data_IF_461499571874
#
_entry.id   IF_461499571874
#
_cell.length_a   1.000
_cell.length_b   1.000
_cell.length_c   1.000
_cell.angle_alpha   90.00
_cell.angle_beta   90.00
_cell.angle_gamma   90.00
#
_symmetry.space_group_name_H-M   'P 1'
#
loop_
_entity.id
_entity.type
_entity.pdbx_description
1 polymer ?
#
# COMPACT_ATOMS: atom_id res chain seq x y z
N UNK A 1 -10.80 -12.20 19.37
CA UNK A 1 -10.84 -13.06 18.89
C UNK A 1 -12.22 -13.87 19.37
N UNK A 2 -12.84 -13.83 17.75
CA UNK A 2 -14.22 -14.36 18.25
C UNK A 2 -14.88 -15.87 18.07
N UNK A 3 -15.10 -16.64 19.06
CA UNK A 3 -14.97 -17.63 19.70
C UNK A 3 -16.55 -18.41 18.70
N UNK A 4 -17.41 -17.63 18.20
CA UNK A 4 -18.12 -18.02 17.34
C UNK A 4 -17.90 -18.48 15.93
N UNK A 5 -16.90 -18.14 15.80
CA UNK A 5 -15.68 -18.63 14.09
C UNK A 5 -14.77 -19.64 14.28
N UNK A 6 -14.71 -20.41 13.59
CA UNK A 6 -13.92 -21.46 12.99
C UNK A 6 -12.91 -21.78 12.30
N UNK A 7 -11.95 -21.85 12.00
CA UNK A 7 -11.10 -21.76 11.03
C UNK A 7 -11.54 -22.72 9.79
N UNK A 8 -12.15 -22.49 8.60
CA UNK A 8 -12.50 -23.37 7.42
C UNK A 8 -11.32 -24.18 6.69
N UNK A 9 -10.68 -23.11 6.56
CA UNK A 9 -8.94 -23.22 5.82
C UNK A 9 -8.07 -22.23 5.67
N UNK A 10 -7.38 -22.03 4.85
CA UNK A 10 -6.03 -21.05 4.31
C UNK A 10 -5.61 -21.55 2.97
N UNK A 11 -5.62 -20.39 2.16
CA UNK A 11 -4.69 -20.56 0.72
C UNK A 11 -3.81 -19.16 0.88
N UNK A 12 -2.78 -19.62 -0.17
CA UNK A 12 -2.04 -18.32 -0.50
C UNK A 12 -2.71 -17.36 -1.80
N UNK A 13 -2.61 -16.01 -1.70
CA UNK A 13 -2.98 -15.84 -2.90
C UNK A 13 -1.84 -14.41 -2.69
N UNK A 14 -1.52 -13.83 -4.04
CA UNK A 14 -0.83 -12.66 -3.99
C UNK A 14 -1.58 -11.41 -3.67
N UNK A 15 -1.08 -10.26 -3.16
CA UNK A 15 -2.33 -9.29 -3.08
C UNK A 15 -1.87 -8.62 -4.42
N UNK A 16 -2.94 -7.09 -4.18
CA UNK A 16 -2.91 -6.82 -5.53
C UNK A 16 -1.69 -5.86 -6.24
N UNK A 17 -0.79 -5.23 -7.09
CA UNK A 17 0.42 -4.84 -7.15
C UNK A 17 0.48 -3.45 -6.49
N UNK A 18 1.71 -3.77 -5.53
CA UNK A 18 1.91 -2.30 -4.91
C UNK A 18 2.88 -1.66 -6.15
N UNK A 19 3.06 -0.22 -5.73
CA UNK A 19 4.14 0.49 -5.80
C UNK A 19 4.21 2.00 -5.31
N UNK A 20 4.96 3.01 -5.95
CA UNK A 20 5.23 4.38 -5.30
C UNK A 20 4.50 5.24 -6.31
N UNK A 21 3.56 6.25 -5.81
CA UNK A 21 2.69 5.82 -6.79
C UNK A 21 3.08 8.20 -6.45
N UNK A 22 2.59 8.87 -7.28
CA UNK A 22 2.39 10.41 -7.29
C UNK A 22 1.14 10.70 -7.63
N UNK A 23 0.90 11.86 -7.76
CA UNK A 23 0.16 12.87 -8.74
C UNK A 23 0.21 13.18 -10.47
N UNK A 24 -0.12 13.09 -11.29
CA UNK A 24 0.05 12.30 -12.38
C UNK A 24 1.01 14.24 -12.95
N UNK A 25 2.07 14.15 -13.30
CA UNK A 25 3.10 15.09 -13.63
C UNK A 25 3.60 16.39 -12.08
N UNK A 26 2.98 15.63 -11.47
CA UNK A 26 3.58 16.44 -10.21
C UNK A 26 4.66 16.25 -9.70
N UNK A 27 5.66 17.58 -9.71
CA UNK A 27 7.02 17.36 -9.28
C UNK A 27 7.01 16.87 -7.95
N UNK A 28 8.43 15.99 -7.26
CA UNK A 28 8.94 15.21 -5.98
C UNK A 28 9.64 16.12 -6.27
N UNK A 29 9.66 16.62 -4.79
CA UNK A 29 11.03 16.87 -3.65
C UNK A 29 12.10 15.93 -3.82
N UNK A 30 13.53 15.90 -3.19
CA UNK A 30 14.35 15.27 -3.29
C UNK A 30 14.27 14.21 -2.23
N UNK A 31 13.86 14.97 -1.31
CA UNK A 31 13.20 14.29 0.40
C UNK A 31 11.87 13.81 0.48
N UNK A 32 11.13 12.98 -0.18
CA UNK A 32 9.71 13.37 -0.42
C UNK A 32 9.36 12.89 1.02
N UNK A 33 8.12 13.40 1.45
CA UNK A 33 7.08 12.62 2.73
C UNK A 33 6.27 11.33 1.60
N UNK A 34 6.36 9.90 2.40
CA UNK A 34 5.33 9.19 1.62
C UNK A 34 4.53 8.57 3.13
N UNK A 35 3.04 8.85 2.02
CA UNK A 35 2.16 7.49 3.31
C UNK A 35 2.22 6.72 2.69
N UNK A 36 2.03 5.72 3.74
CA UNK A 36 1.53 4.13 3.91
C UNK A 36 0.87 3.70 4.86
N UNK A 37 0.04 2.65 4.71
CA UNK A 37 -0.23 1.45 5.60
C UNK A 37 0.81 1.36 6.09
N UNK A 38 0.75 1.00 7.90
CA UNK A 38 2.10 0.39 8.45
C UNK A 38 2.67 -1.17 7.65
N UNK A 39 1.82 -2.15 7.32
CA UNK A 39 2.20 -3.78 7.14
C UNK A 39 2.90 -3.74 5.67
N UNK A 40 2.40 -2.58 4.49
CA UNK A 40 3.61 -2.68 3.21
C UNK A 40 4.70 -2.32 3.63
N UNK A 41 5.14 -1.03 4.50
CA UNK A 41 5.81 -0.16 4.93
C UNK A 41 7.23 0.07 4.12
N UNK A 42 7.62 -1.83 4.69
CA UNK A 42 8.87 -2.44 4.70
C UNK A 42 9.27 -2.21 2.93
N UNK A 43 7.86 -2.18 2.15
CA UNK A 43 8.48 -2.56 0.96
C UNK A 43 8.81 -1.03 0.10
N UNK A 44 8.72 0.37 1.24
CA UNK A 44 9.22 1.67 0.28
C UNK A 44 10.95 1.65 0.02
N UNK A 45 11.93 0.96 0.98
CA UNK A 45 13.10 0.48 0.77
C UNK A 45 13.50 -0.37 -0.67
N UNK A 46 12.36 -1.49 -1.15
CA UNK A 46 12.48 -2.06 -2.33
C UNK A 46 12.14 -0.98 -3.56
N UNK A 47 11.49 0.13 -3.51
CA UNK A 47 10.64 0.15 -4.78
C UNK A 47 10.60 1.96 -4.90
N UNK A 48 11.32 2.49 -3.58
CA UNK A 48 11.17 3.80 -4.08
C UNK A 48 12.80 4.07 -4.96
N UNK A 49 12.29 4.72 -5.70
CA UNK A 49 13.43 5.11 -6.96
C UNK A 49 15.03 5.37 -6.26
N UNK A 50 16.33 5.05 -6.91
CA UNK A 50 17.83 5.34 -6.22
C UNK A 50 17.92 6.48 -6.43
N UNK A 51 17.03 7.71 -7.39
CA UNK A 51 17.24 9.45 -7.35
C UNK A 51 16.87 9.69 -5.86
N UNK A 52 15.82 9.15 -5.17
CA UNK A 52 15.11 9.75 -3.71
C UNK A 52 16.46 9.40 -2.42
N UNK A 53 17.63 9.73 -2.36
CA UNK A 53 18.29 9.78 -0.90
C UNK A 53 17.63 9.73 0.32
N UNK A 54 17.05 9.99 0.77
CA UNK A 54 16.40 10.20 1.92
C UNK A 54 14.42 10.08 2.12
N UNK A 55 13.93 10.26 2.87
CA UNK A 55 11.80 10.31 2.80
C UNK A 55 11.59 10.14 4.12
N UNK A 56 10.43 11.20 4.59
CA UNK A 56 10.02 11.07 5.26
C UNK A 56 8.69 9.68 5.49
N UNK A 57 8.51 9.51 6.27
CA UNK A 57 7.35 8.28 6.41
C UNK A 57 6.20 8.92 7.16
N UNK A 58 4.67 8.71 6.15
CA UNK A 58 3.62 9.64 6.95
C UNK A 58 3.04 7.73 7.36
N UNK A 59 2.30 7.65 8.20
CA UNK A 59 1.51 6.44 8.78
C UNK A 59 0.52 6.85 8.41
N UNK A 60 -0.42 5.73 7.53
CA UNK A 60 -2.16 5.79 7.53
C UNK A 60 -2.62 4.67 7.79
N UNK A 61 -3.93 4.93 7.86
CA UNK A 61 -5.04 3.80 8.33
C UNK A 61 -5.06 2.41 7.38
N UNK A 62 -4.93 2.83 5.74
CA UNK A 62 -5.10 2.17 4.56
C UNK A 62 -4.51 2.49 3.43
N UNK A 63 -3.83 1.37 2.18
CA UNK A 63 -3.11 1.85 1.27
C UNK A 63 -4.17 2.99 -0.01
N UNK A 64 -5.66 2.85 0.09
CA UNK A 64 -6.01 3.95 -0.66
C UNK A 64 -6.49 4.95 0.26
N UNK A 65 -6.19 5.23 1.88
CA UNK A 65 -6.33 6.36 2.67
C UNK A 65 -5.11 7.20 2.25
N UNK A 66 -3.38 6.74 1.96
CA UNK A 66 -2.38 6.83 1.07
C UNK A 66 -2.21 7.38 0.07
N UNK A 67 -3.31 6.88 -0.78
CA UNK A 67 -3.44 7.08 -2.29
C UNK A 67 -4.42 8.87 -2.03
N UNK A 68 -5.60 8.60 -1.32
CA UNK A 68 -5.94 9.53 -1.17
C UNK A 68 -5.57 11.02 -0.77
N UNK A 69 -4.00 10.88 0.17
CA UNK A 69 -3.37 11.62 1.18
C UNK A 69 -2.65 12.41 -0.26
N UNK A 70 -2.05 11.48 -1.12
CA UNK A 70 -1.31 12.13 -2.34
C UNK A 70 -2.06 12.49 -3.28
N UNK A 71 -3.41 12.34 -3.64
CA UNK A 71 -4.69 12.95 -4.40
C UNK A 71 -5.09 14.70 -3.70
N UNK A 72 -4.95 14.66 -2.40
CA UNK A 72 -5.42 15.53 -2.06
C UNK A 72 -3.70 16.58 -1.88
N UNK A 73 -2.76 15.91 -1.93
CA UNK A 73 -2.00 17.39 -1.57
C UNK A 73 -1.04 17.26 0.03
N UNK A 74 -1.79 16.30 0.90
CA UNK A 74 -1.09 16.15 2.00
C UNK A 74 0.42 15.55 2.19
N UNK A 75 0.71 15.00 1.26
CA UNK A 75 2.12 13.96 1.48
C UNK A 75 2.38 14.02 -0.77
N UNK A 76 3.97 13.50 -0.79
CA UNK A 76 4.21 13.74 -1.85
C UNK A 76 3.78 12.13 -2.95
N UNK A 77 3.97 11.73 -2.48
CA UNK A 77 4.22 9.89 -2.29
C UNK A 77 3.19 9.20 -1.77
N UNK A 78 2.78 7.85 -2.05
CA UNK A 78 1.93 7.00 -1.54
C UNK A 78 2.46 5.56 -1.80
N UNK A 79 2.93 4.62 -0.97
CA UNK A 79 3.12 3.61 -1.17
C UNK A 79 1.50 3.10 -0.92
N UNK A 80 1.25 2.08 -2.07
CA UNK A 80 -0.51 1.70 -2.52
C UNK A 80 -0.43 0.74 -3.13
N UNK A 81 -1.46 0.35 -3.95
CA UNK A 81 -2.27 -0.82 -4.58
C UNK A 81 -2.38 -0.09 -5.88
N UNK A 82 -2.22 -1.21 -7.39
CA UNK A 82 -2.61 -0.62 -8.46
C UNK A 82 -3.66 -0.47 -8.35
N UNK A 83 -5.12 -0.74 -7.98
CA UNK A 83 -6.86 -0.34 -7.82
C UNK A 83 -6.42 0.86 -7.28
N UNK A 84 -6.17 1.36 -6.16
CA UNK A 84 -5.91 2.48 -5.63
C UNK A 84 -5.11 3.84 -5.97
N UNK A 85 -4.48 3.38 -6.75
CA UNK A 85 -3.56 4.40 -7.55
C UNK A 85 -4.65 4.17 -8.74
N UNK A 86 -5.35 3.61 -9.40
CA UNK A 86 -6.06 3.91 -10.51
C UNK A 86 -7.55 4.69 -10.22
N UNK A 87 -8.17 4.21 -8.97
CA UNK A 87 -9.07 4.85 -8.42
C UNK A 87 -9.06 6.43 -7.98
N UNK A 88 -7.34 7.09 -7.55
CA UNK A 88 -7.41 8.11 -7.40
C UNK A 88 -6.55 8.92 -8.51
N UNK A 89 -6.60 8.64 -10.14
CA UNK A 89 -5.52 8.89 -10.83
C UNK A 89 -4.14 9.13 -10.66
N UNK A 90 -3.77 8.46 -9.63
CA UNK A 90 -2.36 8.72 -9.48
C UNK A 90 -1.28 7.85 -10.73
N UNK A 91 0.22 7.91 -10.92
CA UNK A 91 0.45 7.41 -11.98
C UNK A 91 1.77 6.86 -10.29
N UNK A 92 2.52 5.55 -10.92
CA UNK A 92 3.40 4.58 -10.16
C UNK A 92 4.74 5.58 -10.83
N UNK A 93 5.63 5.87 -10.16
CA UNK A 93 7.12 6.10 -10.57
C UNK A 93 8.05 5.07 -9.73
N UNK A 94 7.63 4.27 -9.41
CA UNK A 94 8.45 2.73 -9.36
C UNK A 94 7.92 1.32 -9.92
N UNK A 95 8.78 0.60 -10.21
CA UNK A 95 8.46 -1.06 -10.19
C UNK A 95 7.46 -1.53 -9.40
N UNK A 96 6.63 -2.31 -9.65
CA UNK A 96 5.57 -3.08 -9.11
C UNK A 96 5.92 -4.13 -8.53
N UNK A 97 5.34 -5.15 -7.41
CA UNK A 97 4.98 -6.25 -7.22
C UNK A 97 4.23 -6.49 -6.12
N UNK A 98 4.08 -7.96 -6.38
CA UNK A 98 2.69 -8.10 -5.25
C UNK A 98 3.64 -8.89 -3.93
N UNK A 99 2.58 -8.92 -2.68
CA UNK A 99 2.98 -9.37 -1.65
C UNK A 99 2.42 -11.12 -1.36
N UNK A 100 3.18 -11.91 -1.51
CA UNK A 100 2.33 -13.30 -1.57
C UNK A 100 2.36 -13.40 0.45
N UNK A 101 0.89 -13.67 0.13
CA UNK A 101 0.16 -13.88 1.73
C UNK A 101 -0.87 -14.75 1.64
N UNK A 102 -0.50 -15.34 2.97
CA UNK A 102 -1.27 -16.01 3.31
C UNK A 102 -3.20 -15.76 4.17
N UNK A 103 -4.09 -15.94 3.26
CA UNK A 103 -5.29 -15.87 3.70
C UNK A 103 -6.25 -17.05 4.42
N UNK A 104 -6.88 -16.42 5.31
CA UNK A 104 -7.86 -17.71 6.67
C UNK A 104 -9.31 -17.36 6.02
N UNK A 105 -9.70 -17.98 5.87
CA UNK A 105 -11.16 -18.71 5.60
C UNK A 105 -11.64 -18.99 7.11
N UNK A 106 -12.79 -17.91 7.49
CA UNK A 106 -13.51 -18.70 8.75
C UNK A 106 -14.91 -18.72 8.03
N UNK A 107 -15.59 -19.73 9.33
CA UNK A 107 -17.38 -19.79 8.84
C UNK A 107 -17.83 -19.66 10.30
N UNK A 108 -18.97 -19.94 10.79
CA UNK A 108 -19.29 -20.07 11.90
C UNK A 108 -18.78 -21.29 12.43
N UNK A 109 -18.71 -21.24 13.78
CA UNK A 109 -18.14 -22.53 14.84
C UNK A 109 -19.17 -23.15 14.71
N UNK A 110 -19.06 -24.66 14.89
CA UNK A 110 -20.39 -26.10 14.61
C UNK A 110 -20.76 -25.37 16.55
N UNK A 111 -21.93 -26.30 16.42
CA UNK A 111 -22.74 -25.86 17.47
C UNK A 111 -22.30 -26.97 19.00
#
# INVERSE_FOLDING_TARGET
>A
MDTRLALAGAFIRDTPMYGIARRRGAAVPPRPRIASHPAPLPLVAQLLPDRFTAHETVKVTSTSAAAIAVRDGEVDLALTTQPSAAAYDLEFISRTRTIRMLWSVFTAAPA
#
